data_IF_576262634530
#
_entry.id   IF_576262634530
#
_cell.length_a   1.000
_cell.length_b   1.000
_cell.length_c   1.000
_cell.angle_alpha   90.00
_cell.angle_beta   90.00
_cell.angle_gamma   90.00
#
_symmetry.space_group_name_H-M   'P 1'
#
loop_
_entity.id
_entity.type
_entity.pdbx_description
1 polymer ?
#
# COMPACT_ATOMS: atom_id res chain seq x y z
N UNK A 1 -73.44 21.21 10.47
CA UNK A 1 -73.64 20.08 11.47
C UNK A 1 -73.06 21.48 12.84
N UNK A 2 -74.33 22.21 12.79
CA UNK A 2 -74.88 22.47 14.58
C UNK A 2 -73.97 22.06 15.66
N UNK A 3 -73.21 22.53 16.37
CA UNK A 3 -73.90 23.89 17.48
C UNK A 3 -72.80 25.04 18.34
N UNK A 4 -73.23 25.75 18.16
CA UNK A 4 -74.06 26.97 19.13
C UNK A 4 -73.60 27.03 20.54
N UNK A 5 -73.33 27.83 20.46
CA UNK A 5 -73.63 28.86 22.42
C UNK A 5 -72.27 28.96 23.29
N UNK A 6 -71.69 29.76 24.74
CA UNK A 6 -73.00 30.96 24.93
C UNK A 6 -71.61 31.96 25.18
N UNK A 7 -72.60 33.54 25.42
CA UNK A 7 -71.91 34.63 26.18
C UNK A 7 -72.43 34.29 27.65
N UNK A 8 -71.47 34.78 28.44
CA UNK A 8 -72.44 35.20 29.99
C UNK A 8 -71.54 36.42 30.42
N UNK A 9 -71.77 37.24 30.82
CA UNK A 9 -71.53 38.56 31.53
C UNK A 9 -70.71 39.16 32.78
N UNK A 10 -69.89 40.20 32.98
CA UNK A 10 -69.46 40.61 34.22
C UNK A 10 -70.02 40.42 35.61
N UNK A 11 -69.45 40.86 36.77
CA UNK A 11 -69.37 42.05 37.21
C UNK A 11 -68.25 42.78 38.18
N UNK A 12 -68.09 43.97 38.03
CA UNK A 12 -67.02 44.13 38.65
C UNK A 12 -66.92 44.34 40.09
N UNK A 13 -65.66 44.49 40.66
CA UNK A 13 -65.43 44.81 42.53
C UNK A 13 -64.14 45.70 42.32
N UNK A 14 -63.60 46.84 43.34
CA UNK A 14 -63.59 47.70 43.49
C UNK A 14 -62.24 47.40 44.40
N UNK A 15 -60.81 48.04 43.32
CA UNK A 15 -60.02 49.37 44.81
C UNK A 15 -58.91 48.68 45.56
N UNK A 16 -57.67 49.06 45.40
CA UNK A 16 -56.50 49.85 45.89
C UNK A 16 -55.76 50.36 45.63
N UNK A 17 -55.49 51.94 45.96
CA UNK A 17 -53.99 52.48 45.59
C UNK A 17 -53.09 51.75 46.88
N UNK A 18 -52.25 52.16 46.49
CA UNK A 18 -50.40 52.16 47.35
C UNK A 18 -49.58 52.84 46.11
N UNK A 19 -49.37 53.88 46.57
CA UNK A 19 -47.80 54.37 46.37
C UNK A 19 -46.47 53.88 46.74
N UNK A 20 -45.59 53.69 45.90
CA UNK A 20 -44.15 53.41 46.42
C UNK A 20 -42.96 53.82 45.07
N UNK A 21 -41.92 54.36 45.58
CA UNK A 21 -40.84 54.58 45.33
C UNK A 21 -40.14 54.57 44.43
N UNK A 22 -39.42 55.52 43.73
CA UNK A 22 -38.25 55.46 42.37
C UNK A 22 -37.41 54.77 43.67
N UNK A 23 -36.79 53.70 43.14
CA UNK A 23 -35.67 53.24 43.62
C UNK A 23 -34.54 52.98 42.01
N UNK A 24 -33.64 54.11 41.68
CA UNK A 24 -32.55 53.30 40.85
C UNK A 24 -31.76 52.50 40.86
N UNK A 25 -31.87 50.97 40.16
CA UNK A 25 -31.29 50.54 40.04
C UNK A 25 -29.88 50.11 39.05
N UNK A 26 -28.84 50.12 39.93
CA UNK A 26 -27.55 49.99 39.21
C UNK A 26 -27.86 49.10 38.31
N UNK A 27 -27.46 48.83 37.41
CA UNK A 27 -27.15 47.40 36.57
C UNK A 27 -25.57 47.19 36.84
N UNK A 28 -25.16 45.70 37.01
CA UNK A 28 -24.31 45.05 37.28
C UNK A 28 -23.39 45.06 36.16
N UNK A 29 -22.04 45.17 36.21
CA UNK A 29 -20.84 44.81 35.16
C UNK A 29 -21.79 43.98 34.32
N UNK A 30 -21.31 43.25 33.06
CA UNK A 30 -21.68 42.37 31.91
C UNK A 30 -20.62 41.63 31.93
N UNK A 31 -20.96 40.49 32.13
CA UNK A 31 -20.01 39.22 31.74
C UNK A 31 -20.00 38.45 30.15
N UNK A 32 -18.69 38.17 29.74
CA UNK A 32 -19.15 37.63 28.25
C UNK A 32 -18.37 36.20 28.97
N UNK A 33 -18.94 35.10 28.15
CA UNK A 33 -19.06 33.50 28.03
C UNK A 33 -18.23 32.62 26.86
N UNK A 34 -17.49 31.98 26.81
CA UNK A 34 -16.56 31.48 25.76
C UNK A 34 -17.31 29.74 25.77
N UNK A 35 -17.28 29.56 24.56
CA UNK A 35 -18.00 28.83 24.06
C UNK A 35 -17.18 27.43 23.42
N UNK A 36 -16.72 26.38 23.61
CA UNK A 36 -16.50 24.99 22.94
C UNK A 36 -16.93 24.39 22.51
N UNK A 37 -17.03 24.07 21.14
CA UNK A 37 -17.57 23.01 19.96
C UNK A 37 -16.59 21.69 20.08
N UNK A 38 -18.18 20.59 19.63
CA UNK A 38 -17.76 19.23 19.35
C UNK A 38 -16.86 19.60 18.02
N UNK A 39 -15.58 19.42 18.22
CA UNK A 39 -14.60 19.24 17.33
C UNK A 39 -13.31 19.70 17.07
N UNK A 40 -12.86 20.01 17.88
CA UNK A 40 -11.64 21.22 18.37
C UNK A 40 -11.88 22.76 18.23
N UNK A 41 -13.48 22.93 17.66
CA UNK A 41 -13.44 24.13 17.53
C UNK A 41 -14.50 24.95 18.67
N UNK A 42 -12.87 26.30 18.81
CA UNK A 42 -13.70 26.91 20.08
C UNK A 42 -13.87 28.46 19.52
N UNK A 43 -15.26 29.17 19.76
CA UNK A 43 -15.80 30.01 19.64
C UNK A 43 -15.73 30.91 20.97
N UNK A 44 -15.20 32.24 20.53
CA UNK A 44 -14.55 33.33 22.17
C UNK A 44 -15.57 34.33 21.84
N UNK A 45 -16.54 34.89 22.99
CA UNK A 45 -17.52 35.95 22.66
C UNK A 45 -18.22 36.06 23.93
N UNK A 46 -19.06 37.04 23.83
CA UNK A 46 -19.86 37.22 24.66
C UNK A 46 -21.26 36.63 24.39
N UNK A 47 -21.93 35.86 24.95
CA UNK A 47 -23.43 35.48 24.72
C UNK A 47 -24.46 36.42 25.07
N UNK A 48 -24.82 36.65 23.72
CA UNK A 48 -25.74 38.28 23.41
C UNK A 48 -27.27 37.92 23.75
N UNK A 49 -27.19 36.23 23.03
CA UNK A 49 -28.97 35.68 22.96
C UNK A 49 -28.63 34.50 23.29
N UNK A 50 -29.60 33.55 23.74
CA UNK A 50 -30.15 32.56 23.83
C UNK A 50 -31.42 32.30 23.15
N UNK A 51 -31.72 31.17 21.82
CA UNK A 51 -32.97 31.13 21.70
C UNK A 51 -33.64 29.86 21.64
N UNK A 52 -34.14 29.76 21.99
CA UNK A 52 -34.79 27.92 22.54
C UNK A 52 -36.47 28.00 21.82
N UNK A 53 -37.24 29.46 21.65
CA UNK A 53 -37.96 29.03 20.91
C UNK A 53 -38.66 28.72 19.49
N UNK A 54 -37.91 28.12 19.08
CA UNK A 54 -37.74 27.32 17.60
C UNK A 54 -37.58 25.82 16.93
N UNK A 55 -37.66 25.61 15.96
CA UNK A 55 -37.29 24.16 15.86
C UNK A 55 -35.85 24.44 15.67
N UNK A 56 -34.87 24.58 15.94
CA UNK A 56 -33.35 24.73 16.11
C UNK A 56 -32.73 25.85 17.20
N UNK A 57 -32.71 25.24 18.10
CA UNK A 57 -32.15 25.96 18.96
C UNK A 57 -30.63 26.22 18.89
N UNK A 58 -30.44 27.82 19.41
CA UNK A 58 -29.08 28.37 18.70
C UNK A 58 -28.36 29.50 19.79
N UNK A 59 -27.37 29.97 20.02
CA UNK A 59 -26.68 30.91 21.21
C UNK A 59 -25.80 31.72 19.93
N UNK A 60 -26.20 32.94 19.96
CA UNK A 60 -25.67 33.87 19.63
C UNK A 60 -24.56 34.76 20.43
N UNK A 61 -23.19 34.39 19.51
CA UNK A 61 -21.83 34.88 20.29
C UNK A 61 -21.24 36.04 19.58
N UNK A 62 -21.33 36.98 20.35
CA UNK A 62 -20.58 38.35 20.02
C UNK A 62 -19.25 38.61 20.38
N UNK A 63 -18.61 38.14 19.07
CA UNK A 63 -16.80 37.84 19.05
C UNK A 63 -16.18 39.41 19.12
N UNK A 64 -16.78 40.29 18.79
CA UNK A 64 -16.16 41.66 18.92
C UNK A 64 -17.71 42.48 18.43
N UNK A 65 -17.24 43.91 19.33
CA UNK A 65 -18.12 44.57 18.90
C UNK A 65 -19.06 44.77 17.55
N UNK A 66 -18.38 44.36 16.49
CA UNK A 66 -18.92 44.41 15.00
C UNK A 66 -19.12 43.15 14.13
N UNK A 67 -19.12 42.28 14.92
CA UNK A 67 -19.32 40.70 14.49
C UNK A 67 -20.01 39.64 15.49
N UNK A 68 -20.79 39.07 15.41
CA UNK A 68 -21.79 37.98 15.78
C UNK A 68 -21.63 37.20 15.30
N UNK A 69 -22.20 35.48 15.80
CA UNK A 69 -21.99 34.37 15.21
C UNK A 69 -22.54 33.84 15.88
N UNK A 70 -24.11 32.85 15.06
CA UNK A 70 -25.32 31.89 15.89
C UNK A 70 -24.42 30.53 15.70
N UNK A 71 -24.49 30.18 16.88
CA UNK A 71 -24.19 28.77 16.95
C UNK A 71 -25.52 27.84 17.08
N UNK A 72 -25.60 26.60 16.78
CA UNK A 72 -26.17 25.23 17.26
C UNK A 72 -25.92 25.30 18.30
N UNK A 73 -26.71 25.31 19.49
CA UNK A 73 -27.06 24.79 20.61
C UNK A 73 -26.23 23.24 21.15
N UNK A 74 -26.23 22.35 19.79
CA UNK A 74 -26.31 20.79 19.93
C UNK A 74 -24.30 20.76 19.78
N UNK A 75 -24.01 21.57 19.16
CA UNK A 75 -22.15 21.60 19.37
C UNK A 75 -21.81 22.22 20.41
N UNK A 76 -22.76 23.31 21.48
CA UNK A 76 -21.56 23.26 22.50
C UNK A 76 -21.45 22.41 23.77
N UNK A 77 -20.36 22.35 24.11
CA UNK A 77 -19.66 21.06 24.87
C UNK A 77 -19.04 21.66 26.40
N UNK A 78 -18.92 23.31 26.41
CA UNK A 78 -18.49 24.16 28.02
C UNK A 78 -18.38 25.15 27.45
N UNK A 79 -18.74 26.19 28.41
CA UNK A 79 -19.28 27.42 28.84
C UNK A 79 -17.85 27.66 29.60
N UNK A 80 -17.06 28.35 29.28
CA UNK A 80 -15.71 29.28 29.78
C UNK A 80 -15.77 30.55 30.37
N UNK A 81 -15.56 30.85 31.94
CA UNK A 81 -16.04 32.22 32.27
C UNK A 81 -15.21 33.27 31.79
N UNK A 82 -15.65 34.65 32.27
CA UNK A 82 -15.17 35.89 31.66
C UNK A 82 -13.84 36.13 32.69
N UNK A 83 -13.10 34.79 33.55
CA UNK A 83 -12.16 34.84 34.29
C UNK A 83 -11.13 34.51 33.77
N UNK A 84 -11.20 33.96 32.42
CA UNK A 84 -9.45 33.00 31.99
C UNK A 84 -8.88 33.97 31.37
N UNK A 85 -8.11 34.21 32.39
CA UNK A 85 -6.63 34.83 32.30
C UNK A 85 -6.02 35.05 31.08
N UNK A 86 -6.23 34.28 30.27
CA UNK A 86 -5.97 34.43 28.51
C UNK A 86 -6.93 35.45 27.97
N UNK A 87 -8.30 35.38 27.56
CA UNK A 87 -8.80 36.04 27.77
C UNK A 87 -8.73 37.78 28.25
N UNK A 88 -8.09 37.68 29.48
CA UNK A 88 -8.01 39.16 30.12
C UNK A 88 -6.82 39.86 29.37
N UNK A 89 -5.68 38.46 29.61
CA UNK A 89 -4.42 39.29 28.64
C UNK A 89 -4.94 39.31 27.25
N UNK A 90 -6.15 38.91 26.30
CA UNK A 90 -5.85 39.13 24.87
C UNK A 90 -7.01 40.60 24.52
N UNK A 91 -7.69 41.32 25.18
CA UNK A 91 -8.07 42.32 25.76
C UNK A 91 -6.97 43.34 26.11
N UNK A 92 -6.54 43.17 27.20
CA UNK A 92 -5.47 44.02 27.23
C UNK A 92 -4.26 44.33 26.13
N UNK A 93 -3.86 43.47 25.11
CA UNK A 93 -3.26 43.43 23.85
C UNK A 93 -4.13 43.95 22.88
N UNK A 94 -4.99 44.05 22.54
CA UNK A 94 -5.82 44.16 21.42
C UNK A 94 -6.22 45.54 21.50
N UNK A 95 -6.23 46.34 23.15
CA UNK A 95 -6.74 47.64 23.49
C UNK A 95 -4.75 48.28 22.91
N UNK A 96 -3.99 47.94 22.65
CA UNK A 96 -2.48 48.21 22.08
C UNK A 96 -2.38 48.04 20.56
N UNK A 97 -3.19 47.20 20.00
CA UNK A 97 -3.18 47.24 18.40
C UNK A 97 -3.88 48.05 17.99
N UNK A 98 -3.07 49.10 17.40
CA UNK A 98 -4.26 50.22 15.81
C UNK A 98 -4.32 49.22 14.83
N UNK A 99 -4.48 50.33 13.76
CA UNK A 99 -4.58 49.65 12.40
C UNK A 99 -3.11 49.57 11.61
N UNK A 100 -2.57 48.70 12.41
CA UNK A 100 -1.26 48.40 11.75
C UNK A 100 -1.33 46.82 11.39
N UNK A 101 -0.82 46.36 10.11
CA UNK A 101 -0.83 44.59 10.13
C UNK A 101 -0.24 44.12 10.67
N UNK A 102 1.49 44.78 10.92
CA UNK A 102 2.49 44.32 11.77
C UNK A 102 1.82 43.63 13.21
N UNK A 103 1.63 44.99 13.69
CA UNK A 103 0.66 44.69 15.20
C UNK A 103 -0.57 43.73 15.03
N UNK A 104 -0.99 43.76 14.06
CA UNK A 104 -1.82 42.41 14.17
C UNK A 104 -1.29 40.91 14.09
N UNK A 105 -0.34 40.81 13.12
CA UNK A 105 0.76 39.77 12.94
C UNK A 105 1.26 39.14 14.37
N UNK A 106 1.68 40.48 15.08
CA UNK A 106 2.11 39.79 16.34
C UNK A 106 1.76 39.57 17.46
N UNK A 107 0.35 40.05 17.49
CA UNK A 107 -0.87 40.01 18.63
C UNK A 107 -1.37 38.30 18.05
N UNK A 108 -1.15 38.00 16.77
CA UNK A 108 -2.08 36.81 16.46
C UNK A 108 -0.82 35.53 16.63
N UNK A 109 0.45 35.73 16.29
CA UNK A 109 1.59 35.52 17.14
C UNK A 109 1.22 35.05 18.60
N UNK A 110 1.07 35.53 19.54
CA UNK A 110 0.68 35.36 20.71
C UNK A 110 0.02 34.86 21.66
N UNK A 111 -1.24 35.46 20.39
CA UNK A 111 -2.53 34.19 20.30
C UNK A 111 -1.83 32.97 20.38
N UNK A 112 -1.74 32.93 19.37
CA UNK A 112 -1.07 30.94 18.81
C UNK A 112 -0.54 30.39 20.21
N UNK A 113 0.60 31.52 20.52
CA UNK A 113 1.12 31.13 21.89
C UNK A 113 0.27 30.33 23.61
N UNK A 114 -0.48 31.37 23.20
CA UNK A 114 -1.73 31.14 24.05
C UNK A 114 -2.84 30.27 23.98
N UNK A 115 -3.06 29.44 22.94
CA UNK A 115 -3.81 28.19 22.08
C UNK A 115 -4.99 29.39 21.98
N UNK A 116 -5.27 30.52 21.69
CA UNK A 116 -6.65 31.45 21.21
C UNK A 116 -6.30 31.27 19.56
N UNK A 117 -6.93 30.27 19.26
CA UNK A 117 -6.60 29.69 18.14
C UNK A 117 -7.53 30.71 17.00
N UNK A 118 -9.16 31.01 17.40
CA UNK A 118 -9.94 31.56 16.70
C UNK A 118 -9.55 33.55 16.96
N UNK A 119 -8.87 34.21 18.00
CA UNK A 119 -7.91 35.56 17.64
C UNK A 119 -7.36 35.33 16.93
N UNK A 120 -6.36 34.26 16.54
CA UNK A 120 -5.34 34.05 16.12
C UNK A 120 -5.36 34.48 14.18
N UNK A 121 -6.41 33.56 14.23
CA UNK A 121 -7.10 33.52 12.44
C UNK A 121 -7.25 34.94 12.81
N UNK A 122 -8.39 35.77 13.16
CA UNK A 122 -8.61 36.82 12.81
C UNK A 122 -8.01 37.71 13.01
N UNK A 123 -6.71 37.70 13.79
CA UNK A 123 -5.96 38.88 13.82
C UNK A 123 -4.78 38.61 12.07
N UNK A 124 -4.39 37.37 12.21
CA UNK A 124 -3.62 37.02 10.83
C UNK A 124 -4.47 37.20 9.42
N UNK A 125 -6.05 37.59 9.66
CA UNK A 125 -6.85 37.95 8.18
C UNK A 125 -6.72 39.10 8.59
N UNK A 126 -6.98 39.90 9.36
CA UNK A 126 -6.88 41.30 9.47
C UNK A 126 -5.24 42.27 8.92
N UNK A 127 -4.42 41.33 9.24
CA UNK A 127 -3.24 42.04 9.12
C UNK A 127 -3.46 41.67 7.48
N UNK A 128 -3.77 41.11 6.69
CA UNK A 128 -3.93 40.86 5.30
C UNK A 128 -4.51 41.93 4.54
N UNK A 129 -6.12 42.16 5.28
CA UNK A 129 -6.86 43.18 4.88
C UNK A 129 -5.71 44.78 4.45
N UNK A 130 -5.62 44.61 5.98
CA UNK A 130 -4.86 46.14 5.86
C UNK A 130 -3.19 46.31 4.93
N UNK A 131 -2.15 45.03 5.09
CA UNK A 131 -1.66 44.80 4.23
C UNK A 131 -1.85 43.52 3.02
N UNK A 132 -2.21 43.69 1.94
CA UNK A 132 -2.91 42.47 0.66
C UNK A 132 -1.38 41.87 0.69
N UNK A 133 -0.31 41.95 0.55
CA UNK A 133 1.20 41.60 0.39
C UNK A 133 1.99 40.94 1.71
N UNK A 134 1.26 41.00 2.89
CA UNK A 134 1.79 40.42 4.20
C UNK A 134 2.49 39.19 4.11
N UNK A 135 3.31 39.17 3.87
CA UNK A 135 4.25 37.19 3.77
C UNK A 135 3.95 36.89 4.75
N UNK A 136 4.32 37.10 6.00
CA UNK A 136 4.57 36.36 7.41
C UNK A 136 2.72 35.96 7.78
N UNK A 137 2.08 36.85 7.46
CA UNK A 137 0.87 36.52 7.86
C UNK A 137 -0.25 35.93 6.81
N UNK A 138 0.43 35.94 5.61
CA UNK A 138 -0.37 34.70 4.26
C UNK A 138 0.38 33.34 4.59
N UNK A 139 1.23 33.71 5.16
CA UNK A 139 2.29 32.18 5.37
C UNK A 139 1.55 30.99 6.52
N UNK A 140 1.53 31.96 7.32
CA UNK A 140 0.80 31.53 8.91
C UNK A 140 -0.78 30.90 9.27
N UNK A 141 -1.82 31.59 7.72
CA UNK A 141 -2.90 30.92 7.23
C UNK A 141 -2.63 30.19 5.99
N UNK A 142 -1.80 29.50 5.74
CA UNK A 142 -1.29 28.81 4.95
C UNK A 142 -1.50 28.77 3.29
N UNK A 143 -1.52 30.04 2.86
CA UNK A 143 -1.12 30.82 1.71
C UNK A 143 0.44 30.93 1.22
N UNK A 144 0.67 30.37 0.35
CA UNK A 144 1.50 30.43 -0.93
C UNK A 144 1.92 31.45 -1.82
N UNK A 145 3.21 31.46 -2.43
CA UNK A 145 3.01 32.65 -3.60
C UNK A 145 3.50 31.97 -5.04
N UNK A 146 2.58 31.95 -5.49
CA UNK A 146 2.09 31.48 -7.01
C UNK A 146 2.13 32.39 -8.29
N UNK A 147 3.60 32.81 -8.81
CA UNK A 147 3.74 34.06 -9.61
C UNK A 147 3.55 35.41 -8.98
N UNK A 148 2.63 35.95 -9.01
CA UNK A 148 1.99 37.28 -8.75
C UNK A 148 1.16 36.76 -7.79
N UNK A 149 0.38 36.21 -7.48
CA UNK A 149 -1.19 35.67 -6.71
C UNK A 149 -0.41 34.58 -5.05
N UNK A 150 -1.16 35.08 -4.31
CA UNK A 150 -1.30 33.89 -3.38
C UNK A 150 -2.29 33.17 -3.33
N UNK A 151 -2.03 31.69 -3.26
CA UNK A 151 -2.98 30.78 -3.46
C UNK A 151 -2.81 30.20 -2.08
N UNK A 152 -4.37 29.34 -1.65
CA UNK A 152 -3.83 28.32 -0.50
C UNK A 152 -2.91 27.31 -0.96
N UNK A 153 -1.86 26.60 -0.25
CA UNK A 153 -1.00 26.02 -0.84
C UNK A 153 -1.90 24.42 -0.89
N UNK A 154 -3.15 23.70 0.06
CA UNK A 154 -3.24 23.00 -0.52
C UNK A 154 -4.27 22.97 -2.02
N UNK A 155 -4.67 24.04 -2.37
CA UNK A 155 -5.17 24.72 -3.37
C UNK A 155 -3.83 24.03 -4.19
N UNK A 156 -2.82 24.84 -3.77
CA UNK A 156 -1.87 24.66 -4.88
C UNK A 156 -1.65 23.07 -5.24
N UNK A 157 -1.35 22.15 -4.09
CA UNK A 157 -1.41 20.78 -4.01
C UNK A 157 -2.73 20.53 -5.01
N UNK A 158 -3.72 20.35 -4.78
CA UNK A 158 -4.69 19.53 -5.57
C UNK A 158 -4.69 20.13 -6.80
N UNK A 159 -4.67 21.44 -7.19
CA UNK A 159 -4.14 21.94 -8.82
C UNK A 159 -3.03 21.05 -9.06
N UNK A 160 -1.86 20.46 -8.41
CA UNK A 160 -1.00 19.57 -8.89
C UNK A 160 -1.76 17.70 -9.13
N UNK A 161 -3.07 17.29 -9.06
CA UNK A 161 -3.33 16.52 -8.72
C UNK A 161 -3.45 15.90 -7.38
N UNK A 162 -2.94 16.48 -6.41
CA UNK A 162 -2.59 15.55 -5.48
C UNK A 162 -3.74 15.49 -4.16
N UNK A 163 -3.92 14.89 -3.20
CA UNK A 163 -4.71 14.71 -2.34
C UNK A 163 -4.54 14.06 -0.84
N UNK A 164 -5.11 14.74 -0.02
CA UNK A 164 -4.36 15.13 1.52
C UNK A 164 -4.46 13.97 2.26
N UNK A 165 -3.82 13.40 2.58
CA UNK A 165 -3.94 11.85 3.05
C UNK A 165 -3.49 12.10 4.57
N UNK A 166 -3.46 10.94 5.71
CA UNK A 166 -2.94 10.73 6.84
C UNK A 166 -1.15 10.95 6.90
N UNK A 167 -0.61 10.39 5.65
CA UNK A 167 0.82 10.59 5.19
C UNK A 167 1.13 12.01 4.69
N UNK A 168 -0.10 12.87 4.35
CA UNK A 168 0.37 13.68 3.54
C UNK A 168 0.11 13.97 2.43
N UNK A 169 0.45 14.83 1.56
CA UNK A 169 0.15 14.86 -0.04
C UNK A 169 0.61 13.85 -0.88
N UNK A 170 -0.24 13.59 -1.28
CA UNK A 170 -0.22 12.08 -2.26
C UNK A 170 -0.72 11.82 -3.09
N UNK A 171 0.08 11.33 -4.26
CA UNK A 171 -0.40 10.89 -5.95
C UNK A 171 -1.97 9.88 -5.43
N UNK A 172 -2.99 10.39 -6.04
CA UNK A 172 -4.14 9.29 -6.01
C UNK A 172 -4.08 7.88 -6.62
N UNK A 173 -3.80 7.68 -7.19
CA UNK A 173 -2.75 6.43 -7.99
C UNK A 173 -2.15 5.90 -7.36
N UNK A 174 -1.23 6.32 -6.56
CA UNK A 174 -0.35 5.42 -5.99
C UNK A 174 -1.13 5.08 -4.18
N UNK A 175 -1.71 6.18 -3.70
CA UNK A 175 -2.44 6.02 -2.51
C UNK A 175 -3.29 4.67 -2.78
N UNK A 176 -4.16 4.81 -3.61
CA UNK A 176 -4.86 3.54 -3.99
C UNK A 176 -4.49 2.52 -4.13
N UNK A 177 -3.42 2.29 -4.95
CA UNK A 177 -2.03 1.01 -4.92
C UNK A 177 -2.17 0.79 -3.73
N UNK A 178 -0.88 1.32 -3.10
CA UNK A 178 -0.98 1.20 -1.26
C UNK A 178 -2.07 0.82 -0.56
N UNK A 179 -2.96 1.27 -0.88
CA UNK A 179 -4.09 0.41 -0.03
C UNK A 179 -4.53 -0.81 0.01
N UNK A 180 -4.76 -1.07 -1.79
CA UNK A 180 -4.76 -2.08 -2.24
C UNK A 180 -3.86 -3.55 -1.63
N UNK A 181 -2.79 -2.47 -1.76
CA UNK A 181 -1.29 -3.80 -0.76
C UNK A 181 -1.70 -4.21 0.18
N UNK A 182 -2.09 -3.20 1.58
CA UNK A 182 -2.38 -3.24 2.70
C UNK A 182 -3.48 -4.18 2.88
N UNK A 183 -4.99 -4.21 2.07
CA UNK A 183 -5.67 -4.80 2.03
C UNK A 183 -5.27 -6.29 1.34
N UNK A 184 -4.78 -6.38 0.75
CA UNK A 184 -4.04 -7.88 -0.06
C UNK A 184 -3.57 -8.38 1.31
N UNK A 185 -2.44 -8.04 1.56
CA UNK A 185 -1.54 -8.30 3.08
C UNK A 185 -2.39 -8.82 4.03
N UNK A 186 -3.55 -7.29 4.78
CA UNK A 186 -3.80 -8.41 5.57
C UNK A 186 -4.66 -9.53 5.00
N UNK A 187 -5.45 -9.60 4.11
CA UNK A 187 -6.46 -10.95 3.74
C UNK A 187 -5.02 -11.85 3.60
N UNK A 188 -4.22 -12.14 3.04
CA UNK A 188 -3.06 -12.55 3.27
C UNK A 188 -2.83 -13.86 4.30
N UNK A 189 -2.58 -12.59 5.22
CA UNK A 189 -2.58 -13.00 6.80
C UNK A 189 -3.07 -13.60 7.79
N UNK A 190 -4.57 -13.41 7.04
CA UNK A 190 -5.38 -14.22 7.38
C UNK A 190 -5.55 -15.20 6.95
N UNK A 191 -5.70 -15.87 5.29
CA UNK A 191 -5.87 -16.55 4.99
C UNK A 191 -4.58 -17.98 5.48
N UNK A 192 -2.95 -17.36 5.63
CA UNK A 192 -2.21 -17.84 5.81
C UNK A 192 -2.29 -18.38 7.04
N UNK A 193 -3.06 -18.14 8.31
CA UNK A 193 -3.56 -18.54 9.38
C UNK A 193 -4.62 -19.35 9.26
N UNK A 194 -5.62 -18.97 8.70
CA UNK A 194 -7.01 -20.06 8.05
C UNK A 194 -6.32 -21.52 7.64
N UNK A 195 -5.20 -21.55 6.29
CA UNK A 195 -4.90 -22.13 6.01
C UNK A 195 -3.68 -23.43 6.81
N UNK A 196 -3.06 -22.75 7.54
CA UNK A 196 -2.14 -23.56 8.66
C UNK A 196 -2.89 -24.23 9.88
N UNK A 197 -4.54 -24.05 9.97
CA UNK A 197 -5.18 -24.60 10.76
C UNK A 197 -6.07 -25.63 10.04
N UNK A 198 -6.39 -25.63 8.73
CA UNK A 198 -6.87 -26.52 8.14
C UNK A 198 -5.89 -28.07 7.91
N UNK A 199 -4.87 -27.04 7.39
CA UNK A 199 -3.38 -28.35 7.53
C UNK A 199 -3.57 -28.99 8.63
N UNK A 200 -3.56 -28.76 9.58
CA UNK A 200 -3.33 -29.13 10.98
C UNK A 200 -4.29 -30.12 11.26
N UNK A 201 -5.49 -29.78 10.94
CA UNK A 201 -6.47 -30.96 11.21
C UNK A 201 -6.77 -31.77 9.63
N UNK A 202 -6.57 -31.81 8.47
CA UNK A 202 -6.38 -32.82 7.92
C UNK A 202 -5.31 -33.74 8.41
N UNK A 203 -4.51 -33.30 8.54
CA UNK A 203 -3.16 -34.22 9.37
C UNK A 203 -3.65 -35.23 10.56
N UNK A 204 -5.06 -34.83 10.83
CA UNK A 204 -5.23 -35.69 12.26
C UNK A 204 -6.48 -36.29 11.56
N UNK A 205 -6.23 -38.11 11.88
CA UNK A 205 -7.27 -38.63 11.52
C UNK A 205 -8.48 -38.22 12.16
N UNK A 206 -9.45 -38.30 11.52
CA UNK A 206 -11.27 -38.19 11.84
C UNK A 206 -12.25 -37.24 11.26
N UNK A 207 -13.25 -37.12 11.77
CA UNK A 207 -14.12 -36.33 10.72
C UNK A 207 -14.14 -34.98 10.31
N UNK A 208 -13.51 -34.48 11.04
CA UNK A 208 -12.65 -32.78 10.72
C UNK A 208 -11.99 -33.03 9.64
N UNK A 209 -11.14 -34.10 9.29
CA UNK A 209 -9.94 -33.90 8.46
C UNK A 209 -10.64 -34.39 6.72
N UNK A 210 -11.52 -34.30 6.78
CA UNK A 210 -12.36 -34.61 5.78
C UNK A 210 -12.58 -32.95 5.04
N UNK A 211 -13.61 -32.69 5.93
CA UNK A 211 -13.95 -31.03 5.94
C UNK A 211 -13.27 -30.17 5.97
N UNK A 212 -12.12 -30.47 6.28
CA UNK A 212 -10.70 -29.23 6.15
C UNK A 212 -10.35 -29.45 4.65
N UNK A 213 -10.21 -31.30 4.49
CA UNK A 213 -9.98 -31.02 3.41
C UNK A 213 -10.50 -30.50 1.90
N UNK A 214 -12.02 -30.42 2.19
CA UNK A 214 -12.75 -30.04 1.22
C UNK A 214 -12.86 -28.49 1.21
N UNK A 215 -12.66 -27.60 2.18
CA UNK A 215 -12.44 -26.27 2.75
C UNK A 215 -10.85 -25.92 1.66
N UNK A 216 -10.03 -26.81 1.81
CA UNK A 216 -8.50 -26.89 1.18
C UNK A 216 -8.77 -26.44 -0.28
N UNK A 217 -9.48 -27.54 -0.86
CA UNK A 217 -10.31 -27.89 -2.19
C UNK A 217 -10.90 -26.72 -3.14
N UNK A 218 -12.00 -26.26 -2.27
CA UNK A 218 -12.66 -24.76 -2.50
C UNK A 218 -12.18 -23.64 -2.58
N UNK A 219 -11.10 -23.24 -2.01
CA UNK A 219 -10.19 -22.02 -2.01
C UNK A 219 -9.74 -21.71 -3.43
N UNK A 220 -10.99 -20.57 -3.31
CA UNK A 220 -11.36 -20.11 -4.99
C UNK A 220 -10.67 -18.70 -4.49
N UNK A 221 -10.47 -17.93 -3.71
CA UNK A 221 -9.89 -16.53 -3.30
C UNK A 221 -8.42 -16.34 -3.78
N UNK A 222 -7.99 -15.33 -4.50
CA UNK A 222 -6.86 -15.10 -5.10
C UNK A 222 -5.58 -14.90 -3.50
N UNK A 223 -6.52 -14.19 -3.03
CA UNK A 223 -5.41 -13.65 -1.80
C UNK A 223 -5.08 -14.47 -0.76
N UNK A 224 -5.50 -16.01 -0.99
CA UNK A 224 -4.71 -17.69 -0.40
C UNK A 224 -3.62 -17.46 -1.28
N UNK A 225 -3.32 -17.30 -2.46
CA UNK A 225 -2.10 -17.42 -3.24
C UNK A 225 -0.88 -17.26 -2.21
N UNK A 226 -0.72 -16.47 -1.00
CA UNK A 226 0.68 -16.61 -0.42
C UNK A 226 0.85 -17.27 0.81
N UNK A 227 -0.95 -18.02 0.89
CA UNK A 227 -0.58 -19.29 1.45
C UNK A 227 -0.85 -20.28 1.17
N UNK A 228 -1.45 -20.45 0.11
CA UNK A 228 -0.51 -22.05 -0.14
C UNK A 228 0.53 -22.08 -0.89
N UNK A 229 1.48 -20.95 -1.29
CA UNK A 229 2.38 -20.94 -1.68
C UNK A 229 3.42 -21.28 -0.67
N UNK A 230 3.05 -20.82 0.52
CA UNK A 230 4.10 -20.76 2.15
C UNK A 230 3.78 -22.10 2.43
N UNK A 231 2.70 -22.72 2.23
CA UNK A 231 2.15 -24.18 3.04
C UNK A 231 3.21 -25.41 1.69
N UNK A 232 2.80 -25.07 0.58
CA UNK A 232 3.55 -25.99 -0.24
C UNK A 232 5.02 -26.10 -0.13
N UNK A 233 5.84 -24.69 0.02
CA UNK A 233 7.01 -24.72 0.50
C UNK A 233 7.61 -25.63 2.19
N UNK A 234 6.58 -25.04 2.66
CA UNK A 234 7.32 -25.87 4.20
C UNK A 234 6.51 -27.42 4.01
N UNK A 235 5.42 -27.10 3.63
CA UNK A 235 4.68 -28.96 2.94
C UNK A 235 6.62 -30.03 2.87
N UNK A 236 7.64 -29.58 2.63
CA UNK A 236 8.92 -30.97 2.17
C UNK A 236 9.72 -30.68 3.51
N UNK A 237 9.31 -30.18 4.77
CA UNK A 237 10.51 -29.75 6.05
C UNK A 237 10.30 -31.37 6.99
N UNK A 238 10.91 -31.30 7.82
CA UNK A 238 10.83 -32.48 8.57
C UNK A 238 9.58 -33.68 8.92
N UNK A 239 8.72 -32.54 9.04
CA UNK A 239 7.28 -33.51 8.51
C UNK A 239 6.64 -33.12 7.51
N UNK A 240 6.61 -33.77 6.39
CA UNK A 240 6.24 -33.48 4.57
C UNK A 240 5.18 -34.05 5.19
N UNK A 241 3.77 -33.27 4.10
CA UNK A 241 2.58 -33.52 3.92
C UNK A 241 2.49 -34.54 2.79
N UNK A 242 1.29 -35.08 3.00
CA UNK A 242 0.96 -36.31 2.11
C UNK A 242 1.08 -35.58 0.64
N UNK A 243 1.75 -36.61 -0.48
CA UNK A 243 1.62 -36.32 -2.11
C UNK A 243 -0.14 -35.27 -2.68
N UNK A 244 -0.68 -36.57 -1.83
CA UNK A 244 -2.14 -35.57 -2.37
C UNK A 244 -2.80 -34.55 -2.04
N UNK A 245 -2.17 -33.81 -0.85
CA UNK A 245 -2.33 -32.51 -0.07
C UNK A 245 -1.19 -31.92 -0.81
N UNK A 246 0.24 -32.27 -1.12
CA UNK A 246 0.73 -31.26 -1.90
C UNK A 246 0.44 -30.92 -3.40
N UNK A 247 -0.35 -31.82 -4.19
CA UNK A 247 -1.06 -31.89 -5.63
C UNK A 247 -2.32 -30.96 -5.13
N UNK A 248 -3.19 -30.80 -3.96
CA UNK A 248 -3.74 -29.89 -4.29
C UNK A 248 -3.73 -28.40 -4.07
N UNK A 249 -2.17 -28.33 -3.33
CA UNK A 249 -1.72 -27.02 -2.94
C UNK A 249 -1.32 -26.75 -4.75
N UNK A 250 -0.60 -27.38 -5.44
CA UNK A 250 -0.30 -26.57 -6.89
C UNK A 250 -1.41 -26.63 -7.95
N UNK A 251 -2.05 -27.44 -7.51
CA UNK A 251 -3.88 -27.10 -8.90
C UNK A 251 -4.42 -25.88 -8.10
N UNK A 252 -4.73 -25.90 -6.51
CA UNK A 252 -4.91 -24.29 -6.36
C UNK A 252 -4.15 -23.04 -6.81
N UNK A 253 -3.31 -23.81 -6.71
CA UNK A 253 -2.47 -22.58 -7.06
C UNK A 253 -2.23 -21.84 -8.89
N UNK A 254 -2.22 -23.02 -9.12
CA UNK A 254 -2.52 -23.06 -10.55
C UNK A 254 -3.99 -22.28 -11.06
N UNK A 255 -5.32 -22.75 -10.40
CA UNK A 255 -6.79 -21.90 -10.38
C UNK A 255 -6.78 -20.57 -10.05
N UNK A 256 -5.98 -20.12 -9.22
CA UNK A 256 -6.00 -18.93 -8.60
C UNK A 256 -5.04 -17.82 -9.75
N UNK A 257 -4.12 -18.19 -11.11
CA UNK A 257 -3.66 -17.72 -11.94
C UNK A 257 -2.93 -16.22 -11.16
N UNK A 258 -2.88 -16.48 -9.89
CA UNK A 258 -1.82 -14.90 -9.15
C UNK A 258 -0.26 -14.85 -9.70
N UNK A 259 0.21 -13.51 -10.06
CA UNK A 259 1.50 -13.78 -9.58
C UNK A 259 2.67 -14.57 -9.06
N UNK A 260 1.55 -14.63 -7.58
CA UNK A 260 2.43 -15.26 -6.50
C UNK A 260 2.44 -16.87 -7.16
N UNK A 261 1.47 -17.58 -7.46
CA UNK A 261 0.68 -18.55 -7.83
C UNK A 261 1.84 -19.09 -8.96
N UNK A 262 1.80 -18.30 -9.93
CA UNK A 262 2.97 -18.32 -10.94
C UNK A 262 4.54 -18.36 -11.00
N UNK A 263 4.61 -17.57 -9.85
CA UNK A 263 6.34 -17.93 -9.15
C UNK A 263 6.60 -18.64 -8.03
N UNK A 264 5.57 -19.68 -7.65
CA UNK A 264 5.23 -20.29 -6.97
C UNK A 264 5.84 -21.86 -7.78
N UNK A 265 4.68 -21.97 -8.83
CA UNK A 265 4.69 -22.85 -9.83
C UNK A 265 6.24 -22.92 -10.55
N UNK A 266 6.50 -22.12 -10.90
CA UNK A 266 8.14 -22.23 -11.79
C UNK A 266 8.75 -22.21 -11.36
N UNK A 267 9.07 -22.15 -9.58
CA UNK A 267 10.41 -22.57 -8.66
C UNK A 267 9.49 -23.69 -8.40
N UNK A 268 8.68 -24.43 -8.28
CA UNK A 268 8.03 -25.81 -8.08
C UNK A 268 8.51 -26.73 -8.99
N UNK A 269 8.22 -26.58 -10.76
CA UNK A 269 8.85 -27.13 -11.64
C UNK A 269 10.07 -27.55 -11.80
N UNK A 270 10.90 -27.14 -11.09
CA UNK A 270 12.59 -27.31 -10.75
C UNK A 270 12.84 -28.06 -9.74
N UNK A 271 12.78 -27.22 -8.71
CA UNK A 271 13.03 -27.79 -7.41
C UNK A 271 12.39 -29.07 -6.64
N UNK A 272 10.87 -29.27 -7.11
CA UNK A 272 10.49 -29.85 -6.25
C UNK A 272 10.68 -31.32 -6.62
N UNK A 273 11.20 -32.20 -5.42
CA UNK A 273 11.61 -33.63 -5.86
C UNK A 273 10.63 -34.39 -6.09
N UNK A 274 9.54 -34.67 -5.55
CA UNK A 274 8.80 -35.86 -6.55
C UNK A 274 8.50 -35.24 -7.79
N UNK A 275 8.43 -36.22 -8.79
CA UNK A 275 8.16 -35.90 -10.37
C UNK A 275 7.02 -35.81 -10.68
N UNK A 276 5.56 -36.28 -9.96
CA UNK A 276 4.49 -35.82 -10.21
C UNK A 276 4.26 -34.53 -10.04
N UNK A 277 4.47 -33.94 -8.67
CA UNK A 277 4.17 -32.76 -8.56
C UNK A 277 5.00 -31.67 -9.43
N UNK A 278 6.07 -31.92 -9.67
CA UNK A 278 6.63 -30.93 -10.92
C UNK A 278 5.87 -30.96 -11.80
N UNK A 279 5.77 -32.02 -12.40
CA UNK A 279 4.46 -32.13 -13.82
C UNK A 279 3.65 -31.89 -13.89
N UNK A 280 2.87 -32.03 -12.56
CA UNK A 280 1.48 -31.01 -12.12
C UNK A 280 1.95 -29.40 -12.51
N UNK A 281 2.74 -29.01 -11.88
CA UNK A 281 3.02 -27.70 -11.78
C UNK A 281 3.39 -27.07 -13.01
N UNK A 282 4.06 -27.66 -13.77
CA UNK A 282 4.69 -27.60 -15.35
C UNK A 282 3.62 -27.47 -16.02
N UNK A 283 2.16 -28.67 -16.13
CA UNK A 283 0.89 -28.37 -16.99
C UNK A 283 0.05 -27.11 -16.42
N UNK A 284 -0.39 -27.06 -14.89
CA UNK A 284 -0.54 -25.50 -14.73
C UNK A 284 0.04 -24.28 -15.37
N UNK A 285 1.05 -24.36 -15.37
CA UNK A 285 1.92 -22.95 -16.10
C UNK A 285 1.76 -23.40 -18.04
N UNK A 286 1.59 -23.95 -18.27
CA UNK A 286 1.13 -24.63 -19.43
C UNK A 286 -0.58 -23.69 -19.65
N UNK A 287 -1.09 -24.00 -19.20
CA UNK A 287 -2.84 -23.15 -19.07
C UNK A 287 -2.04 -21.48 -19.05
N UNK A 288 -1.60 -20.99 -17.99
CA UNK A 288 -1.45 -20.09 -17.59
C UNK A 288 0.39 -19.83 -16.73
N UNK A 289 0.91 -18.84 -17.47
CA UNK A 289 2.12 -18.62 -17.32
C UNK A 289 3.52 -18.93 -17.81
N UNK A 290 3.21 -19.14 -18.83
CA UNK A 290 4.13 -20.41 -19.81
C UNK A 290 5.38 -19.12 -20.26
N UNK A 291 5.04 -17.74 -20.71
CA UNK A 291 6.29 -16.96 -20.73
C UNK A 291 6.88 -16.81 -19.65
N UNK A 292 6.09 -16.35 -18.32
CA UNK A 292 7.24 -16.53 -16.99
C UNK A 292 7.75 -17.73 -17.06
N UNK A 293 7.65 -18.53 -17.32
CA UNK A 293 8.30 -19.75 -16.97
C UNK A 293 9.25 -20.00 -18.16
N UNK A 294 9.30 -19.49 -19.15
CA UNK A 294 10.62 -20.09 -20.13
C UNK A 294 11.15 -18.47 -20.06
N UNK A 295 10.73 -17.32 -19.63
CA UNK A 295 11.53 -15.85 -18.76
C UNK A 295 12.20 -16.36 -17.94
N UNK A 296 11.99 -17.46 -16.68
CA UNK A 296 12.34 -17.19 -15.34
C UNK A 296 13.56 -18.82 -15.71
N UNK A 297 13.52 -19.32 -16.88
CA UNK A 297 14.13 -20.70 -17.10
C UNK A 297 15.05 -20.75 -18.07
N UNK A 298 14.98 -19.69 -18.71
CA UNK A 298 16.27 -19.63 -20.32
C UNK A 298 17.53 -19.27 -19.62
N UNK A 299 17.44 -18.10 -18.21
CA UNK A 299 18.71 -17.17 -18.18
C UNK A 299 19.61 -18.53 -16.78
N UNK A 300 18.85 -19.46 -16.60
CA UNK A 300 19.21 -20.81 -16.10
C UNK A 300 20.39 -21.26 -17.21
N UNK A 301 19.82 -21.47 -18.73
CA UNK A 301 20.84 -21.95 -19.32
C UNK A 301 21.73 -21.14 -19.73
N UNK A 302 22.42 -19.67 -19.84
CA UNK A 302 22.93 -18.99 -20.29
C UNK A 302 24.19 -18.58 -19.41
N UNK A 303 23.46 -18.54 -18.41
CA UNK A 303 24.71 -18.30 -17.33
C UNK A 303 26.12 -18.72 -17.01
N UNK A 304 27.24 -17.57 -16.87
CA UNK A 304 28.62 -18.16 -16.51
C UNK A 304 28.93 -19.35 -15.53
N UNK A 305 28.28 -19.62 -14.80
CA UNK A 305 28.47 -20.32 -13.47
C UNK A 305 27.08 -21.47 -12.95
N UNK A 306 26.57 -21.75 -14.43
CA UNK A 306 25.24 -22.54 -14.46
C UNK A 306 26.26 -24.13 -13.62
N UNK A 307 25.11 -24.67 -12.90
CA UNK A 307 25.79 -25.83 -12.42
C UNK A 307 24.57 -27.08 -13.18
N UNK A 308 25.52 -27.89 -13.22
CA UNK A 308 24.68 -29.00 -14.68
C UNK A 308 23.73 -29.49 -14.22
N UNK A 309 23.26 -29.69 -13.14
CA UNK A 309 22.22 -30.10 -12.28
C UNK A 309 20.52 -28.99 -12.68
N UNK A 310 21.26 -27.71 -12.43
CA UNK A 310 19.97 -26.59 -12.60
C UNK A 310 19.88 -26.87 -14.06
N UNK A 311 20.49 -26.59 -14.78
CA UNK A 311 20.71 -27.05 -17.04
C UNK A 311 19.87 -28.23 -16.47
N UNK A 312 20.13 -29.46 -16.12
CA UNK A 312 19.20 -30.47 -16.37
C UNK A 312 17.94 -30.35 -16.00
N UNK A 313 17.45 -29.55 -14.62
CA UNK A 313 16.21 -29.37 -14.67
C UNK A 313 15.29 -28.29 -14.96
N UNK A 314 16.46 -26.90 -15.61
CA UNK A 314 15.91 -26.10 -16.47
C UNK A 314 15.13 -26.37 -17.57
N UNK A 315 16.28 -27.20 -18.79
CA UNK A 315 15.79 -27.95 -19.94
C UNK A 315 14.35 -29.26 -20.14
N UNK A 316 14.55 -29.52 -18.64
CA UNK A 316 13.58 -30.45 -17.93
C UNK A 316 12.15 -29.90 -18.19
N UNK A 317 12.24 -28.67 -17.40
CA UNK A 317 11.11 -28.02 -17.72
C UNK A 317 10.95 -27.04 -18.78
N UNK A 318 11.87 -27.08 -19.62
CA UNK A 318 11.29 -25.77 -21.17
C UNK A 318 10.76 -26.82 -22.13
N UNK A 319 10.63 -28.29 -21.96
CA UNK A 319 9.90 -29.55 -22.61
C UNK A 319 8.94 -29.32 -22.76
N UNK A 320 7.93 -28.45 -21.28
CA UNK A 320 7.01 -28.50 -21.34
C UNK A 320 6.35 -27.08 -22.46
N UNK A 321 7.73 -26.07 -22.82
CA UNK A 321 7.53 -24.75 -23.32
C UNK A 321 8.09 -25.34 -24.93
N UNK A 322 8.06 -25.69 -25.56
CA UNK A 322 9.19 -25.82 -26.62
C UNK A 322 8.69 -24.65 -27.29
N UNK A 323 9.40 -23.97 -28.13
CA UNK A 323 9.38 -22.83 -28.10
C UNK A 323 10.25 -22.74 -30.13
N UNK A 324 10.05 -22.95 -31.35
CA UNK A 324 11.14 -22.81 -32.24
C UNK A 324 11.37 -21.21 -32.31
N UNK A 325 11.45 -20.26 -31.62
CA UNK A 325 12.46 -18.69 -31.51
C UNK A 325 13.83 -19.45 -30.81
N UNK A 326 13.40 -19.96 -29.90
CA UNK A 326 14.64 -20.42 -28.92
C UNK A 326 15.65 -21.43 -29.31
N UNK A 327 15.84 -22.04 -30.44
CA UNK A 327 16.50 -22.78 -31.22
C UNK A 327 17.82 -22.54 -30.64
N UNK A 328 18.59 -21.13 -31.17
CA UNK A 328 19.52 -20.93 -30.68
C UNK A 328 19.90 -21.02 -29.10
N UNK A 329 19.46 -21.11 -28.11
CA UNK A 329 19.56 -21.26 -26.66
C UNK A 329 19.37 -22.71 -26.29
N UNK A 330 18.63 -23.57 -27.54
CA UNK A 330 18.54 -24.90 -27.03
C UNK A 330 19.56 -25.73 -27.93
N UNK A 331 20.48 -25.25 -28.78
CA UNK A 331 21.52 -25.41 -29.43
C UNK A 331 22.81 -25.82 -28.61
N UNK A 332 22.68 -24.47 -27.98
CA UNK A 332 23.89 -24.17 -27.08
C UNK A 332 24.12 -24.59 -25.69
N UNK A 333 22.90 -25.39 -25.57
CA UNK A 333 22.78 -26.26 -24.46
C UNK A 333 22.88 -26.96 -24.18
N UNK A 334 22.75 -27.76 -25.96
CA UNK A 334 23.47 -29.38 -26.06
C UNK A 334 24.59 -30.13 -25.38
N UNK A 335 25.62 -29.51 -25.83
CA UNK A 335 26.98 -29.55 -25.14
C UNK A 335 27.61 -28.31 -24.08
N UNK A 336 27.27 -28.44 -22.63
CA UNK A 336 28.05 -27.38 -21.76
C UNK A 336 29.35 -27.87 -21.05
N UNK A 337 29.93 -26.86 -20.70
CA UNK A 337 31.22 -26.94 -19.88
C UNK A 337 31.14 -26.27 -18.52
N UNK A 338 31.58 -27.26 -17.77
CA UNK A 338 31.65 -26.65 -16.48
C UNK A 338 33.16 -26.80 -15.81
N UNK A 339 33.28 -26.10 -14.96
CA UNK A 339 34.60 -25.81 -14.30
C UNK A 339 34.36 -26.06 -12.61
N UNK A 340 35.31 -27.02 -12.29
CA UNK A 340 35.31 -27.30 -10.91
C UNK A 340 36.30 -27.33 -10.18
N UNK A 341 36.76 -27.03 -9.07
CA UNK A 341 38.11 -27.10 -8.43
C UNK A 341 38.26 -28.48 -7.80
N UNK A 342 39.22 -29.27 -8.04
CA UNK A 342 39.82 -30.67 -7.53
C UNK A 342 40.10 -30.41 -6.01
N UNK A 343 39.31 -31.12 -5.12
CA UNK A 343 39.78 -31.19 -3.62
C UNK A 343 41.18 -31.42 -3.39
N UNK A 344 42.05 -29.98 -2.37
CA UNK A 344 43.25 -30.26 -1.96
C UNK A 344 43.57 -31.65 -1.58
N UNK A 345 44.72 -32.18 -2.86
CA UNK A 345 44.91 -33.82 -2.10
C UNK A 345 46.00 -32.92 -1.21
N UNK A 346 46.70 -34.62 -0.47
CA UNK A 346 47.95 -34.29 0.46
C UNK A 346 49.01 -33.45 -0.05
N UNK A 347 49.36 -32.84 0.17
CA UNK A 347 50.60 -31.99 -0.08
C UNK A 347 50.83 -30.66 0.92
N UNK A 348 51.93 -30.39 0.88
CA UNK A 348 51.94 -29.18 1.83
C UNK A 348 52.70 -28.06 0.75
N UNK A 349 52.01 -26.42 1.06
CA UNK A 349 52.59 -25.66 -0.09
C UNK A 349 53.39 -24.37 1.21
N UNK A 350 54.08 -23.74 1.11
CA UNK A 350 54.66 -22.81 1.74
C UNK A 350 54.62 -21.71 0.79
N UNK A 351 53.92 -20.33 1.84
CA UNK A 351 53.40 -19.06 1.12
C UNK A 351 53.91 -18.37 2.25
N UNK A 352 54.31 -17.20 0.87
CA UNK A 352 54.91 -15.86 1.57
C UNK A 352 53.21 -15.04 1.42
N UNK A 353 53.13 -14.27 2.53
CA UNK A 353 52.37 -13.67 2.48
C UNK A 353 52.96 -11.98 2.38
N UNK A 354 51.94 -10.76 1.98
CA UNK A 354 52.03 -9.66 1.43
C UNK A 354 53.23 -8.62 3.02
N UNK A 355 52.93 -9.38 3.90
CA UNK A 355 54.09 -8.65 5.20
C UNK A 355 55.43 -9.16 5.26
N UNK A 356 55.69 -10.36 4.60
CA UNK A 356 57.25 -11.07 5.01
C UNK A 356 56.88 -12.17 5.34
N UNK A 357 55.94 -12.54 6.35
CA UNK A 357 55.93 -13.62 7.29
C UNK A 357 55.71 -15.01 5.95
N UNK A 358 56.62 -16.07 6.18
CA UNK A 358 55.89 -17.25 5.40
C UNK A 358 55.36 -18.34 7.05
N UNK A 359 54.39 -18.76 5.63
CA UNK A 359 53.19 -19.82 6.23
C UNK A 359 53.43 -21.21 6.01
N UNK A 360 53.43 -22.27 6.52
CA UNK A 360 53.18 -23.82 5.55
C UNK A 360 51.10 -23.83 6.05
N UNK A 361 50.81 -24.16 4.46
CA UNK A 361 49.58 -24.37 4.39
C UNK A 361 49.57 -25.94 3.60
N UNK A 362 49.40 -26.43 4.71
CA UNK A 362 48.65 -27.82 4.42
C UNK A 362 47.41 -27.91 3.38
N UNK A 363 47.45 -28.65 2.19
CA UNK A 363 47.06 -29.16 1.22
C UNK A 363 47.63 -28.78 -0.26
N UNK A 364 47.99 -29.80 -1.36
CA UNK A 364 48.15 -28.88 -2.87
C UNK A 364 47.13 -28.08 -3.30
N UNK A 365 47.88 -27.36 -4.32
CA UNK A 365 47.19 -26.74 -5.13
C UNK A 365 45.81 -27.32 -5.89
N UNK A 366 44.86 -26.52 -5.85
CA UNK A 366 43.43 -27.11 -6.49
C UNK A 366 43.70 -26.42 -8.06
N UNK A 367 43.16 -27.36 -8.67
CA UNK A 367 43.47 -27.96 -9.92
C UNK A 367 41.85 -27.37 -10.42
N UNK A 368 41.83 -26.38 -11.77
CA UNK A 368 40.57 -26.09 -12.35
C UNK A 368 40.40 -27.33 -13.44
N UNK A 369 39.65 -28.42 -13.00
CA UNK A 369 39.04 -29.05 -13.89
C UNK A 369 37.83 -28.70 -14.68
N UNK A 370 38.12 -28.97 -16.23
CA UNK A 370 36.65 -28.81 -16.95
C UNK A 370 35.88 -30.34 -17.40
N UNK A 371 34.72 -29.73 -17.40
CA UNK A 371 34.16 -31.15 -17.76
C UNK A 371 33.18 -30.71 -18.25
N UNK A 372 32.74 -31.41 -19.81
CA UNK A 372 32.30 -31.30 -20.76
C UNK A 372 30.70 -31.99 -20.26
N UNK A 373 29.59 -31.67 -20.66
CA UNK A 373 28.29 -32.31 -20.21
C UNK A 373 27.48 -32.16 -21.41
N UNK A 374 27.16 -33.39 -21.62
CA UNK A 374 25.57 -33.46 -22.91
C UNK A 374 24.49 -33.68 -22.48
N UNK A 375 23.61 -32.62 -22.74
CA UNK A 375 22.51 -32.45 -22.31
C UNK A 375 21.05 -33.21 -22.87
N UNK A 376 20.46 -33.93 -22.89
CA UNK A 376 18.99 -34.72 -23.16
C UNK A 376 17.92 -34.53 -23.45
N UNK A 377 17.87 -33.18 -22.26
CA UNK A 377 16.85 -32.11 -22.73
C UNK A 377 16.98 -31.50 -23.22
N UNK A 378 18.18 -30.64 -23.71
CA UNK A 378 18.15 -30.14 -24.69
C UNK A 378 18.01 -30.97 -26.74
N UNK A 379 18.43 -32.01 -26.83
CA UNK A 379 18.20 -32.54 -27.67
C UNK A 379 16.66 -32.72 -27.84
N UNK A 380 15.84 -33.41 -26.82
CA UNK A 380 14.75 -33.78 -26.76
C UNK A 380 13.97 -32.26 -27.33
N UNK A 381 13.96 -30.76 -26.94
CA UNK A 381 13.84 -29.80 -27.67
C UNK A 381 13.93 -29.32 -28.59
N UNK A 382 15.19 -29.64 -29.51
CA UNK A 382 15.20 -29.68 -30.50
C UNK A 382 14.63 -30.64 -32.04
N UNK A 383 14.42 -31.65 -31.14
CA UNK A 383 13.43 -33.01 -32.09
C UNK A 383 12.14 -32.01 -31.87
N UNK A 384 11.51 -31.85 -30.92
CA UNK A 384 9.99 -31.50 -30.38
C UNK A 384 9.84 -30.21 -32.05
N UNK A 385 10.86 -28.99 -31.67
CA UNK A 385 10.93 -27.94 -32.13
C UNK A 385 11.14 -28.09 -34.03
N UNK A 386 11.99 -29.42 -34.21
CA UNK A 386 12.16 -29.86 -35.57
C UNK A 386 11.82 -31.46 -35.83
N UNK A 387 10.82 -31.45 -35.98
CA UNK A 387 10.36 -32.94 -36.35
C UNK A 387 10.60 -33.53 -37.09
N UNK A 388 11.31 -34.80 -37.15
CA UNK A 388 11.98 -35.50 -38.11
C UNK A 388 13.18 -35.53 -38.13
N UNK A 389 14.44 -34.71 -37.70
CA UNK A 389 15.68 -34.46 -38.01
C UNK A 389 16.39 -34.64 -36.50
N UNK A 390 17.27 -35.53 -36.59
CA UNK A 390 18.16 -35.84 -35.37
C UNK A 390 19.89 -36.12 -35.73
N UNK A 391 20.53 -34.73 -35.68
CA UNK A 391 21.71 -34.94 -35.54
C UNK A 391 22.55 -34.57 -34.29
N UNK A 392 21.95 -35.49 -33.37
CA UNK A 392 22.06 -35.58 -31.90
C UNK A 392 22.75 -34.79 -31.20
N UNK A 393 23.97 -35.02 -30.61
CA UNK A 393 24.65 -33.95 -30.24
C UNK A 393 25.55 -32.56 -30.92
N UNK A 394 25.42 -32.91 -32.23
CA UNK A 394 26.08 -31.82 -33.39
C UNK A 394 25.76 -30.71 -33.67
N UNK A 395 26.47 -29.86 -32.94
CA UNK A 395 25.87 -28.38 -32.33
C UNK A 395 25.92 -27.49 -34.50
N UNK A 396 26.76 -28.14 -34.70
CA UNK A 396 27.18 -27.28 -35.70
C UNK A 396 26.12 -27.89 -37.30
N UNK A 397 25.67 -29.21 -37.11
CA UNK A 397 24.72 -29.26 -37.93
C UNK A 397 23.29 -28.54 -37.80
N UNK A 398 22.92 -28.66 -36.28
CA UNK A 398 21.87 -28.18 -35.94
C UNK A 398 22.37 -26.52 -36.26
N UNK A 399 22.70 -25.85 -36.19
CA UNK A 399 22.67 -24.41 -36.68
C UNK A 399 22.91 -24.10 -37.91
N UNK A 400 23.49 -25.25 -38.54
CA UNK A 400 23.08 -24.63 -40.11
C UNK A 400 21.80 -25.14 -40.45
N UNK A 401 21.11 -26.12 -39.73
CA UNK A 401 20.04 -26.94 -40.12
C UNK A 401 18.14 -25.57 -40.37
N UNK A 402 18.83 -24.85 -39.04
CA UNK A 402 17.92 -23.43 -38.60
C UNK A 402 18.49 -22.43 -39.49
N UNK A 403 19.67 -22.25 -40.14
CA UNK A 403 19.93 -21.17 -40.52
C UNK A 403 19.53 -21.59 -41.91
N UNK A 404 20.04 -22.69 -42.38
CA UNK A 404 18.93 -23.14 -43.66
C UNK A 404 17.55 -22.94 -43.87
N UNK A 405 16.69 -22.77 -42.90
CA UNK A 405 15.32 -22.34 -42.85
C UNK A 405 15.20 -21.09 -43.05
N UNK A 406 16.17 -20.29 -42.29
CA UNK A 406 15.44 -19.22 -41.70
C UNK A 406 16.05 -17.98 -43.41
N UNK A 407 17.02 -18.77 -43.83
CA UNK A 407 17.18 -18.39 -45.70
C UNK A 407 16.19 -18.48 -46.77
N UNK A 408 15.12 -19.28 -46.16
CA UNK A 408 13.87 -19.30 -46.75
C UNK A 408 13.16 -18.59 -46.72
N UNK A 409 12.81 -17.30 -46.70
CA UNK A 409 12.03 -16.41 -47.20
C UNK A 409 11.21 -16.57 -48.03
N UNK A 410 9.91 -16.37 -47.79
CA UNK A 410 8.64 -17.23 -48.32
C UNK A 410 8.17 -17.01 -49.71
N UNK A 411 8.35 -18.21 -50.26
CA UNK A 411 7.89 -18.14 -51.67
C UNK A 411 6.36 -18.28 -51.91
N UNK A 412 5.89 -17.39 -51.35
CA UNK A 412 3.97 -17.52 -50.94
C UNK A 412 3.46 -15.89 -50.56
N UNK A 413 3.94 -14.76 -50.64
CA UNK A 413 3.53 -13.75 -51.19
C UNK A 413 3.13 -13.15 -52.23
N UNK A 414 3.53 -13.83 -53.25
CA UNK A 414 2.87 -13.29 -54.61
C UNK A 414 2.04 -14.50 -55.49
N UNK A 415 1.09 -14.75 -55.20
CA UNK A 415 -0.22 -15.12 -56.59
C UNK A 415 -1.41 -15.10 -55.91
N UNK A 416 -2.43 -14.21 -56.29
CA UNK A 416 -2.89 -13.73 -57.65
C UNK A 416 -3.74 -12.88 -57.38
N UNK A 417 -4.30 -12.15 -58.87
CA UNK A 417 -4.39 -10.73 -59.06
C UNK A 417 -5.75 -10.41 -58.72
#
# INVERSE_FOLDING_TARGET
>A
MNHLIRHSRMPLTSGLLLTLGAFCVSAPPAQADTLELRGDVQVDGKIVRKSDNGSKPHVIVEVDPELRVAIPQSRVVKTVSDSDEKLVWYRQQLAQVGEDAEAHYQLARQCKGNGLLAQRDFHFQRAIEIDPNHPQARSALGYVRDGNDWVLYADQQRRRGLIRTAGGWEVPEVYLREQRRDKFDEASKLWIKELTKLRSLVLRPGKRSAEALESIQAIDDPMASTALAEALEKSRGNEPDPKSLRMIYVKRLGALKTPVAVQTLVRTGIFEPDPGIRTEALLQLQEYGAPSAVASYLPILKGDNRKPVEVTAALRALNYFPDPELWQEYVDALITTHKSLTPKGPGMSVGSNSLGGSGLSTGGKQEVMTKTVQNPGALELLRQIAPGVDYRYDQAAWRNHFAAQLTKAPDDLRRDP
#
